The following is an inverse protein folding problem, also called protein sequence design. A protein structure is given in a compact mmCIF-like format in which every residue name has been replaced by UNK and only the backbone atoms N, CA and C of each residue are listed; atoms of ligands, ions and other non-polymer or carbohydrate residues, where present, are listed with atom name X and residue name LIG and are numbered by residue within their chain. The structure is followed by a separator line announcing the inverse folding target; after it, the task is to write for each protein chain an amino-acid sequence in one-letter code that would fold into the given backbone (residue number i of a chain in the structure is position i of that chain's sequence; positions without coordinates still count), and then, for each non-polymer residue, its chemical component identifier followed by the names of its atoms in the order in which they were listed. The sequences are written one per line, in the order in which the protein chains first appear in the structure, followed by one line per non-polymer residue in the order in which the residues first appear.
data_IF_619305963608
#
_entry.id   IF_619305963608
#
_cell.length_a   1.000
_cell.length_b   1.000
_cell.length_c   1.000
_cell.angle_alpha   90.00
_cell.angle_beta   90.00
_cell.angle_gamma   90.00
#
_symmetry.space_group_name_H-M   'P 1'
#
loop_
_entity.id
_entity.type
_entity.pdbx_description
1 polymer ?
#
# COMPACT_ATOMS: atom_id res chain seq x y z
N UNK A 1 0.55 11.13 10.38
CA UNK A 1 1.36 10.29 11.46
C UNK A 1 -0.26 9.48 11.28
N UNK A 2 -1.64 9.64 11.27
CA UNK A 2 -2.39 9.14 11.31
C UNK A 2 -2.28 7.40 10.92
N UNK A 3 -1.96 7.58 9.32
CA UNK A 3 -1.72 6.36 8.62
C UNK A 3 -1.26 5.37 9.27
N UNK A 4 0.05 5.45 9.76
CA UNK A 4 1.21 4.24 10.27
C UNK A 4 0.58 4.32 11.76
N UNK A 5 -0.13 5.23 12.39
CA UNK A 5 -0.82 4.36 13.62
C UNK A 5 -2.10 2.78 13.19
N UNK A 6 -2.74 3.24 12.32
CA UNK A 6 -3.53 2.50 11.50
C UNK A 6 -2.85 0.84 11.46
N UNK A 7 -1.59 1.38 10.05
CA UNK A 7 -0.84 -0.15 10.07
C UNK A 7 -0.32 -0.82 10.81
N UNK A 8 0.74 0.26 12.24
CA UNK A 8 0.82 -0.30 13.33
C UNK A 8 -0.40 -1.42 14.65
N UNK A 9 -1.28 -0.86 14.11
CA UNK A 9 -2.77 -1.63 14.90
C UNK A 9 -3.23 -2.80 14.02
N UNK A 10 -3.35 -2.66 13.35
CA UNK A 10 -3.48 -3.88 12.41
C UNK A 10 -2.60 -4.91 12.59
N UNK A 11 -1.37 -4.46 12.09
CA UNK A 11 0.05 -5.47 12.36
C UNK A 11 -0.03 -6.11 14.02
N UNK A 12 -0.57 -5.29 15.05
CA UNK A 12 -0.44 -5.66 16.66
C UNK A 12 -1.66 -6.24 16.78
N UNK A 13 -2.66 -6.65 15.93
CA UNK A 13 -3.66 -7.95 16.15
C UNK A 13 -3.20 -8.75 15.43
N UNK A 14 -2.27 -9.22 14.98
CA UNK A 14 -1.77 -10.28 14.27
C UNK A 14 -1.02 -10.95 14.90
N UNK A 15 -1.57 -12.17 15.33
CA UNK A 15 -0.70 -13.27 16.38
C UNK A 15 1.07 -13.95 15.88
N UNK A 16 1.45 -13.16 14.82
CA UNK A 16 2.58 -13.43 14.34
C UNK A 16 3.89 -12.18 15.14
N UNK A 17 4.73 -12.89 15.05
CA UNK A 17 6.02 -12.39 15.81
C UNK A 17 6.69 -11.76 14.51
N UNK A 18 6.54 -12.44 13.75
CA UNK A 18 7.22 -11.85 12.16
C UNK A 18 5.94 -11.35 11.34
N UNK A 19 6.80 -10.79 10.41
CA UNK A 19 6.11 -9.77 9.74
C UNK A 19 6.33 -9.59 8.32
N UNK A 20 6.00 -10.22 7.17
CA UNK A 20 6.74 -10.11 5.90
C UNK A 20 6.72 -8.87 5.73
N UNK A 21 7.63 -7.82 4.86
CA UNK A 21 7.43 -6.45 4.39
C UNK A 21 6.12 -6.17 3.55
N UNK A 22 6.23 -7.33 2.70
CA UNK A 22 4.94 -7.30 1.97
C UNK A 22 3.84 -6.90 2.42
N UNK A 23 3.20 -7.59 3.27
CA UNK A 23 2.27 -7.46 4.37
C UNK A 23 2.45 -5.83 4.38
N UNK A 24 3.04 -5.46 5.07
CA UNK A 24 3.34 -3.40 5.85
C UNK A 24 3.21 -3.15 4.63
N UNK A 25 3.61 -3.31 3.44
CA UNK A 25 3.44 -2.26 2.23
C UNK A 25 1.97 -2.52 1.45
N UNK A 26 1.87 -3.62 1.22
CA UNK A 26 0.05 -3.83 1.12
C UNK A 26 -0.51 -2.98 2.00
N UNK A 27 -0.35 -2.90 3.22
CA UNK A 27 -1.55 -1.81 4.15
C UNK A 27 -1.10 -0.60 4.34
N UNK A 28 -0.17 -0.37 3.65
CA UNK A 28 0.22 1.32 3.41
C UNK A 28 -0.92 1.36 2.06
N UNK A 29 0.24 0.63 1.41
CA UNK A 29 -0.74 0.85 0.12
C UNK A 29 -2.57 1.33 0.20
N UNK A 30 -3.47 0.15 0.86
CA UNK A 30 -4.50 0.20 1.31
C UNK A 30 -4.61 1.49 1.83
N UNK A 31 -4.30 2.26 2.85
CA UNK A 31 -4.61 3.46 3.24
C UNK A 31 -4.37 4.59 2.78
N UNK A 32 -3.26 4.67 1.63
CA UNK A 32 -2.85 5.32 0.52
C UNK A 32 -3.99 5.94 -0.50
N UNK A 33 -4.36 4.81 -0.61
CA UNK A 33 -5.46 4.90 -2.03
C UNK A 33 -6.62 5.35 -1.25
N UNK A 34 -6.90 5.16 -0.11
CA UNK A 34 -8.42 6.15 0.20
C UNK A 34 -8.10 7.73 0.50
N UNK A 35 -7.26 7.52 0.56
CA UNK A 35 -6.47 9.37 1.13
C UNK A 35 -5.77 9.92 -0.06
N UNK A 36 -5.11 9.39 -0.53
CA UNK A 36 -4.49 10.48 -1.96
C UNK A 36 -3.87 9.30 -2.82
N UNK A 37 -4.87 9.54 -3.70
CA UNK A 37 -5.04 8.75 -5.55
C UNK A 37 -3.06 9.44 -5.75
N UNK A 38 -2.76 10.01 -5.83
CA UNK A 38 -1.31 10.52 -6.21
C UNK A 38 -0.44 9.95 -5.25
N UNK A 39 -0.42 9.81 -3.99
CA UNK A 39 0.53 9.66 -3.37
C UNK A 39 0.66 7.84 -3.56
N UNK A 40 -0.88 7.43 -3.33
CA UNK A 40 -0.70 5.67 -3.60
C UNK A 40 -0.57 5.34 -4.63
N UNK A 41 -0.50 5.89 -6.07
CA UNK A 41 0.72 5.58 -7.23
C UNK A 41 1.80 6.01 -7.21
N UNK A 42 2.46 6.76 -6.61
CA UNK A 42 3.78 7.22 -6.15
C UNK A 42 4.61 5.64 -5.66
N UNK A 43 3.46 5.82 -4.21
CA UNK A 43 4.53 4.39 -3.38
C UNK A 43 3.90 3.34 -4.21
N UNK A 44 2.75 2.74 -5.04
CA UNK A 44 2.91 1.73 -5.48
C UNK A 44 3.92 1.31 -7.07
N UNK A 45 4.47 2.00 -7.71
CA UNK A 45 5.51 2.07 -8.61
C UNK A 45 6.44 1.60 -7.81
N UNK A 46 7.14 1.97 -7.03
CA UNK A 46 7.94 1.05 -6.40
C UNK A 46 7.91 -0.29 -5.75
N UNK A 47 6.43 -0.06 -5.05
CA UNK A 47 6.22 -1.34 -4.02
C UNK A 47 6.54 -2.25 -4.73
N UNK A 48 5.34 -2.33 -6.10
CA UNK A 48 4.89 -3.22 -7.12
C UNK A 48 5.65 -3.66 -8.19
N UNK A 49 6.65 -2.96 -7.95
CA UNK A 49 7.77 -2.80 -9.44
C UNK A 49 6.88 -2.83 -10.55
N UNK A 50 6.02 -1.83 -11.33
CA UNK A 50 5.09 -1.40 -12.23
C UNK A 50 6.43 -1.29 -13.09
N UNK A 51 6.39 -2.86 -14.21
CA UNK A 51 7.50 -2.53 -15.27
C UNK A 51 7.12 -1.64 -16.26
N UNK A 52 5.90 -2.01 -16.55
CA UNK A 52 5.12 -1.45 -17.08
C UNK A 52 3.98 -0.30 -17.62
N UNK A 53 3.77 0.98 -18.51
CA UNK A 53 2.84 1.87 -18.28
C UNK A 53 1.53 1.64 -18.29
N UNK A 54 0.70 0.54 -19.09
CA UNK A 54 -0.10 0.16 -19.11
C UNK A 54 -0.90 -0.95 -17.75
N UNK A 55 -0.09 -1.48 -17.01
CA UNK A 55 -0.22 -1.65 -15.89
C UNK A 55 -0.70 -0.51 -14.45
N UNK A 56 -0.08 0.37 -15.29
CA UNK A 56 -0.88 1.96 -14.62
C UNK A 56 -1.82 2.49 -14.85
N UNK A 57 -2.16 2.58 -16.25
CA UNK A 57 -3.15 2.80 -16.37
C UNK A 57 -4.45 1.70 -16.72
N UNK A 58 -4.03 0.55 -16.53
CA UNK A 58 -4.78 -0.13 -15.99
C UNK A 58 -5.33 -0.10 -14.49
N UNK A 59 -4.95 0.61 -13.48
CA UNK A 59 -5.13 0.49 -11.91
C UNK A 59 -5.59 1.84 -12.26
N UNK A 60 -5.52 2.91 -13.29
CA UNK A 60 -5.96 4.37 -13.46
C UNK A 60 -7.53 4.10 -13.49
N UNK A 61 -7.71 3.26 -13.99
CA UNK A 61 -9.45 3.19 -14.69
C UNK A 61 -9.96 2.26 -13.59
N UNK A 62 -9.59 1.43 -12.73
CA UNK A 62 -10.34 0.90 -11.26
C UNK A 62 -10.08 1.58 -10.75
N UNK A 63 -10.11 2.88 -10.40
CA UNK A 63 -10.37 4.06 -9.64
C UNK A 63 -11.44 4.66 -9.39
#
# INVERSE_FOLDING_TARGET
ENIINKVENELKQQDSTEIESKIIGNLVAKQLKKIDKVAYIRFASVFRRFVDLEDFEAELKKL
#
